data_IF_422263238784
#
_entry.id   IF_422263238784
#
_cell.length_a   1.000
_cell.length_b   1.000
_cell.length_c   1.000
_cell.angle_alpha   90.00
_cell.angle_beta   90.00
_cell.angle_gamma   90.00
#
_symmetry.space_group_name_H-M   'P 1'
#
loop_
_entity.id
_entity.type
_entity.pdbx_description
1 polymer ?
#
# COMPACT_ATOMS: atom_id res chain seq x y z
N UNK A 1 16.83 32.40 58.16
CA UNK A 1 17.06 33.13 57.08
C UNK A 1 17.24 31.94 55.83
N UNK A 2 17.61 30.72 55.42
CA UNK A 2 17.37 30.21 54.57
C UNK A 2 15.99 29.64 54.07
N UNK A 3 15.42 28.99 55.34
CA UNK A 3 13.77 28.84 55.18
C UNK A 3 12.97 29.60 54.33
N UNK A 4 13.07 31.10 55.03
CA UNK A 4 11.95 31.96 54.13
C UNK A 4 12.72 32.48 52.60
N UNK A 5 13.72 32.16 52.47
CA UNK A 5 14.32 32.42 50.75
C UNK A 5 14.05 31.35 50.24
N UNK A 6 14.29 29.96 50.80
CA UNK A 6 13.10 28.96 50.59
C UNK A 6 12.12 29.20 49.43
N UNK A 7 11.10 29.67 50.44
CA UNK A 7 9.72 29.35 50.40
C UNK A 7 9.33 30.54 49.72
N UNK A 8 10.08 31.66 49.41
CA UNK A 8 9.84 32.96 48.59
C UNK A 8 10.07 32.34 47.28
N UNK A 9 11.46 31.71 47.27
CA UNK A 9 11.59 31.09 46.06
C UNK A 9 10.57 30.12 45.26
N UNK A 10 10.42 29.43 45.85
CA UNK A 10 9.32 28.43 45.74
C UNK A 10 7.51 28.61 45.15
N UNK A 11 7.44 29.93 46.30
CA UNK A 11 5.89 31.00 46.14
C UNK A 11 6.01 31.79 45.05
N UNK A 12 6.98 32.35 44.59
CA UNK A 12 7.08 33.58 43.33
C UNK A 12 7.56 33.60 42.20
N UNK A 13 9.09 32.00 41.96
CA UNK A 13 9.89 32.48 41.22
C UNK A 13 9.24 30.69 40.67
N UNK A 14 9.02 29.52 41.05
CA UNK A 14 8.89 28.47 40.62
C UNK A 14 7.31 28.46 39.72
N UNK A 15 6.63 29.15 39.97
CA UNK A 15 5.04 29.46 39.45
C UNK A 15 5.12 30.17 38.14
N UNK A 16 5.97 31.18 38.21
CA UNK A 16 6.27 31.68 36.65
C UNK A 16 7.13 30.96 35.83
N UNK A 17 8.10 30.25 36.22
CA UNK A 17 8.90 29.40 35.40
C UNK A 17 8.67 27.75 34.73
N UNK A 18 7.78 27.24 35.84
CA UNK A 18 6.93 26.31 35.54
C UNK A 18 5.86 26.72 34.94
N UNK A 19 5.27 26.88 34.05
CA UNK A 19 3.73 27.07 33.37
C UNK A 19 3.27 26.27 33.43
N UNK A 20 2.26 25.58 34.67
CA UNK A 20 2.05 24.24 34.50
C UNK A 20 0.36 24.44 34.30
N UNK A 21 -0.13 25.07 34.40
CA UNK A 21 -1.57 25.86 33.54
C UNK A 21 -2.08 26.01 32.54
N UNK A 22 -0.58 26.64 31.49
CA UNK A 22 -1.51 26.65 30.38
C UNK A 22 -1.31 25.17 29.48
N UNK A 23 -2.76 24.89 29.37
CA UNK A 23 -3.06 23.86 28.58
C UNK A 23 -3.76 24.41 27.48
N UNK A 24 -2.76 23.59 26.24
CA UNK A 24 -3.42 24.07 24.59
C UNK A 24 -4.70 22.94 24.24
N UNK A 25 -5.67 23.18 24.10
CA UNK A 25 -6.19 22.02 23.13
C UNK A 25 -6.06 22.20 21.78
N UNK A 26 -5.79 20.67 21.50
CA UNK A 26 -5.87 19.89 20.35
C UNK A 26 -6.69 20.55 19.38
N UNK A 27 -6.53 21.24 18.08
CA UNK A 27 -7.52 21.45 17.26
C UNK A 27 -8.23 20.44 16.39
N UNK A 28 -8.77 20.38 16.10
CA UNK A 28 -9.36 18.70 14.63
C UNK A 28 -9.14 19.49 13.31
N UNK A 29 -7.87 18.71 13.15
CA UNK A 29 -7.57 18.76 11.47
C UNK A 29 -7.18 18.00 10.56
N UNK A 30 -8.53 16.91 10.83
CA UNK A 30 -9.12 15.42 10.10
C UNK A 30 -9.57 15.99 8.75
N UNK A 31 -9.30 15.25 7.93
CA UNK A 31 -9.68 15.53 6.48
C UNK A 31 -8.77 16.76 5.78
N UNK A 32 -8.08 17.90 6.57
CA UNK A 32 -7.45 18.59 5.98
C UNK A 32 -6.36 18.54 4.90
N UNK A 33 -5.91 19.37 4.16
CA UNK A 33 -4.62 19.32 3.43
C UNK A 33 -3.61 19.10 4.61
N UNK A 34 -2.28 18.18 4.24
CA UNK A 34 -1.26 18.28 5.30
C UNK A 34 -0.96 19.64 5.85
N UNK A 35 -0.97 20.96 4.39
CA UNK A 35 -0.72 22.27 4.61
C UNK A 35 -1.13 22.95 5.56
N UNK A 36 -2.85 22.72 5.52
CA UNK A 36 -4.07 23.53 6.19
C UNK A 36 -3.50 23.12 7.43
N UNK A 37 -3.33 22.16 7.92
CA UNK A 37 -3.56 21.27 8.95
C UNK A 37 -1.99 21.65 10.27
N UNK A 38 -0.79 21.96 9.38
CA UNK A 38 0.09 22.19 9.84
C UNK A 38 0.25 23.87 10.45
N UNK A 39 -0.64 24.45 9.51
CA UNK A 39 -0.55 26.00 9.85
C UNK A 39 -1.07 26.24 11.22
N UNK A 40 -2.72 25.12 11.03
CA UNK A 40 -3.65 25.14 12.18
C UNK A 40 -2.88 24.74 13.28
N UNK A 41 -2.03 24.06 13.57
CA UNK A 41 -1.83 23.56 14.46
C UNK A 41 -0.22 24.56 14.69
N UNK A 42 0.23 24.49 13.88
CA UNK A 42 1.12 26.00 14.53
C UNK A 42 0.73 27.27 14.87
N UNK A 43 -0.04 27.62 14.88
CA UNK A 43 -1.01 28.79 14.96
C UNK A 43 -1.58 28.59 16.85
N UNK A 44 -1.67 27.72 17.09
CA UNK A 44 -2.02 27.29 18.49
C UNK A 44 -0.60 26.96 19.15
N UNK A 45 0.55 27.16 18.75
CA UNK A 45 1.89 27.02 19.51
C UNK A 45 1.99 25.67 19.92
N UNK A 46 1.44 24.61 18.49
CA UNK A 46 2.23 23.17 18.59
C UNK A 46 2.60 23.14 17.64
N UNK A 47 3.77 21.91 17.88
CA UNK A 47 4.85 21.25 16.73
C UNK A 47 4.19 20.28 16.38
N UNK A 48 4.50 20.12 14.49
CA UNK A 48 4.19 19.20 13.40
C UNK A 48 4.68 18.47 13.11
N UNK A 49 4.30 17.15 12.85
CA UNK A 49 5.31 16.12 12.29
C UNK A 49 4.37 14.92 11.67
N UNK A 50 5.02 14.71 10.56
CA UNK A 50 4.24 14.41 9.78
C UNK A 50 4.82 13.15 9.20
N UNK A 51 3.80 11.74 9.35
CA UNK A 51 3.79 10.84 9.00
C UNK A 51 3.01 10.21 7.69
N UNK A 52 3.71 9.03 6.96
CA UNK A 52 2.95 8.87 6.19
C UNK A 52 2.19 7.45 6.60
N UNK A 53 0.77 7.54 6.19
CA UNK A 53 -0.33 6.22 6.38
C UNK A 53 -0.04 5.39 5.15
N UNK A 54 -1.02 4.33 5.20
CA UNK A 54 -1.70 3.72 4.26
C UNK A 54 -2.41 4.22 3.16
N UNK A 55 -2.35 3.88 1.95
CA UNK A 55 -3.33 4.46 0.92
C UNK A 55 -4.89 4.14 1.45
N UNK A 56 -5.59 5.47 1.12
CA UNK A 56 -6.81 5.22 1.41
C UNK A 56 -7.40 5.77 -0.17
N UNK A 57 -8.45 5.12 -0.84
CA UNK A 57 -8.88 5.41 -2.12
C UNK A 57 -10.46 6.48 -1.66
N UNK A 58 -10.81 7.11 -0.28
CA UNK A 58 -11.89 7.88 -0.40
C UNK A 58 -11.22 8.85 -0.13
N UNK A 59 -9.62 9.44 0.67
CA UNK A 59 -9.07 10.35 0.82
C UNK A 59 -8.45 10.52 -0.03
N UNK A 60 -8.39 12.23 -0.57
CA UNK A 60 -7.29 13.02 -1.07
C UNK A 60 -5.60 12.49 -1.12
N UNK A 61 -4.76 12.49 -1.81
CA UNK A 61 -3.43 12.43 -1.63
C UNK A 61 -3.11 13.26 -0.08
N UNK A 62 -2.20 13.69 -0.05
CA UNK A 62 -2.12 14.91 1.55
C UNK A 62 -2.31 14.93 2.52
N UNK A 63 -4.18 14.48 2.44
CA UNK A 63 -5.05 14.97 3.69
C UNK A 63 -4.62 13.77 4.89
N UNK A 64 -4.68 14.81 5.91
CA UNK A 64 -4.71 13.90 6.80
C UNK A 64 -5.55 13.11 7.52
N UNK A 65 -5.37 11.87 7.71
CA UNK A 65 -6.42 10.80 8.08
C UNK A 65 -6.27 9.92 9.36
N UNK A 66 -4.99 10.32 10.39
CA UNK A 66 -5.33 10.41 11.74
C UNK A 66 -4.66 11.05 12.83
N UNK A 67 -4.44 12.12 13.50
CA UNK A 67 -3.83 12.72 14.82
C UNK A 67 -3.97 12.28 15.89
N UNK A 68 -2.58 12.65 16.23
CA UNK A 68 -1.80 12.34 17.71
C UNK A 68 -1.31 12.92 18.38
N UNK A 69 -1.47 13.85 19.58
CA UNK A 69 -2.93 13.29 20.29
C UNK A 69 -4.34 13.82 19.80
N UNK A 70 -5.44 12.91 19.68
CA UNK A 70 -6.44 13.33 19.07
C UNK A 70 -7.06 15.07 19.27
N UNK A 71 -7.86 15.24 18.42
CA UNK A 71 -8.88 16.84 18.96
C UNK A 71 -9.33 16.90 20.22
N UNK A 72 -9.47 17.84 20.73
CA UNK A 72 -10.00 18.24 21.94
C UNK A 72 -8.79 18.14 23.56
N UNK A 73 -8.03 17.32 22.84
CA UNK A 73 -6.89 17.13 23.99
C UNK A 73 -6.23 17.96 24.94
N UNK A 74 -6.22 17.91 25.81
CA UNK A 74 -5.48 19.43 26.57
C UNK A 74 -3.95 18.71 26.29
N UNK A 75 -2.96 19.43 25.90
CA UNK A 75 -1.40 18.87 25.86
C UNK A 75 -1.01 20.54 26.23
N UNK A 76 0.51 20.20 26.71
CA UNK A 76 1.39 21.49 26.97
C UNK A 76 2.08 22.48 25.62
N UNK A 77 2.06 23.83 25.91
CA UNK A 77 2.64 24.63 24.75
C UNK A 77 4.03 23.73 24.09
N UNK A 78 4.20 23.77 22.72
CA UNK A 78 5.35 22.92 22.16
C UNK A 78 5.08 21.71 21.94
N UNK A 79 3.97 21.04 22.36
CA UNK A 79 3.56 19.75 22.12
C UNK A 79 3.77 19.29 20.47
N UNK A 80 4.25 18.06 20.47
CA UNK A 80 4.37 18.05 19.02
C UNK A 80 3.03 16.81 18.83
N UNK A 81 2.37 17.39 17.97
CA UNK A 81 1.29 16.45 17.26
C UNK A 81 1.65 15.75 16.20
N UNK A 82 1.59 14.74 15.74
CA UNK A 82 1.89 13.54 14.70
C UNK A 82 0.70 13.64 13.76
N UNK A 83 0.98 14.03 12.77
CA UNK A 83 -0.48 14.08 11.67
C UNK A 83 0.14 12.95 10.25
N UNK A 84 -1.16 11.77 10.36
CA UNK A 84 -0.54 11.02 9.63
C UNK A 84 -2.09 11.30 8.48
N UNK A 85 -0.52 10.93 7.54
CA UNK A 85 -1.72 12.05 5.77
C UNK A 85 -1.59 10.07 4.81
N UNK A 86 -2.67 10.59 3.45
CA UNK A 86 -3.01 9.41 3.08
C UNK A 86 -1.47 9.56 2.23
N UNK A 87 -1.33 8.61 1.40
CA UNK A 87 0.21 8.26 0.89
C UNK A 87 -0.05 8.57 -0.61
N UNK A 88 -1.74 8.72 -1.01
CA UNK A 88 -1.96 9.20 -2.59
C UNK A 88 -1.53 7.88 -3.30
N UNK A 89 -0.26 6.82 -3.10
CA UNK A 89 -0.49 5.88 -3.97
C UNK A 89 -0.53 4.65 -3.55
N UNK A 90 -1.59 3.96 -4.64
CA UNK A 90 -1.95 2.74 -4.46
C UNK A 90 -1.38 1.80 -4.49
N UNK A 91 -1.39 0.40 -3.42
CA UNK A 91 -0.09 -0.52 -3.71
C UNK A 91 -0.22 -0.89 -4.63
N UNK A 92 1.36 -1.61 -5.65
CA UNK A 92 1.23 -1.92 -6.54
C UNK A 92 1.90 -3.56 -6.45
N UNK A 93 1.23 -4.61 -7.07
CA UNK A 93 2.31 -5.66 -6.95
C UNK A 93 3.14 -5.88 -9.15
N UNK A 94 3.90 -6.21 -9.18
CA UNK A 94 4.82 -7.18 -9.94
C UNK A 94 4.13 -8.31 -10.54
N UNK A 95 3.68 -8.22 -12.05
CA UNK A 95 3.05 -9.43 -12.33
C UNK A 95 3.86 -10.47 -12.37
N UNK A 96 3.11 -11.66 -12.46
CA UNK A 96 4.12 -12.66 -11.97
C UNK A 96 4.19 -13.16 -13.56
N UNK A 97 5.24 -14.23 -13.87
CA UNK A 97 5.12 -15.28 -15.30
C UNK A 97 4.28 -16.42 -15.26
N UNK A 98 3.04 -16.67 -15.63
CA UNK A 98 2.06 -17.37 -15.67
C UNK A 98 2.62 -18.52 -16.85
N UNK A 99 3.34 -17.93 -17.99
CA UNK A 99 3.60 -19.08 -19.38
C UNK A 99 4.33 -20.00 -18.74
N UNK A 100 3.74 -21.45 -19.50
CA UNK A 100 4.28 -22.67 -19.15
C UNK A 100 3.50 -23.65 -18.35
N UNK A 101 2.37 -22.55 -17.10
CA UNK A 101 2.03 -23.37 -15.76
C UNK A 101 0.72 -23.49 -16.36
N UNK A 102 0.05 -24.18 -15.50
CA UNK A 102 -1.35 -24.59 -15.80
C UNK A 102 -2.73 -23.73 -15.55
N UNK A 103 -3.63 -23.28 -16.30
CA UNK A 103 -4.84 -22.39 -16.12
C UNK A 103 -4.99 -22.07 -14.14
N UNK A 104 -5.03 -23.39 -13.97
CA UNK A 104 -5.46 -23.23 -12.36
C UNK A 104 -4.50 -22.96 -11.47
N UNK A 105 -3.13 -22.88 -11.71
CA UNK A 105 -2.21 -22.48 -11.10
C UNK A 105 -2.13 -21.32 -11.67
N UNK A 106 -1.93 -20.72 -12.97
CA UNK A 106 -2.35 -19.24 -13.07
C UNK A 106 -3.28 -18.49 -12.04
N UNK A 107 -3.98 -18.84 -12.15
CA UNK A 107 -5.14 -18.38 -11.49
C UNK A 107 -5.28 -18.07 -9.81
N UNK A 108 -4.16 -19.15 -9.41
CA UNK A 108 -4.09 -19.35 -7.67
C UNK A 108 -2.61 -18.09 -7.57
N UNK A 109 -2.45 -18.12 -8.74
CA UNK A 109 -0.79 -17.24 -8.17
C UNK A 109 -1.09 -16.05 -8.19
N UNK A 110 -2.06 -15.16 -9.27
CA UNK A 110 -2.99 -14.00 -9.25
C UNK A 110 -3.59 -13.63 -8.21
N UNK A 111 -4.44 -14.81 -7.58
CA UNK A 111 -5.23 -14.38 -6.44
C UNK A 111 -4.56 -13.82 -5.33
N UNK A 112 -3.23 -14.99 -4.52
CA UNK A 112 -2.16 -15.15 -3.79
C UNK A 112 -1.62 -13.59 -4.14
N UNK A 113 -1.57 -12.88 -5.15
CA UNK A 113 -0.63 -11.79 -4.87
C UNK A 113 -1.77 -10.66 -5.16
N UNK A 114 -3.28 -10.37 -4.81
CA UNK A 114 -4.27 -9.48 -4.84
C UNK A 114 -4.37 -9.14 -5.97
N UNK A 115 -4.26 -10.30 -7.13
CA UNK A 115 -4.92 -9.63 -8.75
C UNK A 115 -5.90 -10.34 -9.03
N UNK A 116 -6.68 -9.52 -10.19
CA UNK A 116 -7.51 -10.60 -10.58
C UNK A 116 -7.37 -10.96 -12.07
N UNK A 117 -8.25 -12.38 -12.16
CA UNK A 117 -8.23 -12.99 -13.67
C UNK A 117 -9.39 -12.10 -14.40
N UNK A 118 -8.59 -11.73 -15.77
CA UNK A 118 -8.94 -10.99 -16.71
C UNK A 118 -10.26 -12.25 -17.66
N UNK A 119 -9.67 -11.75 -18.79
CA UNK A 119 -10.58 -12.77 -19.87
C UNK A 119 -9.36 -13.87 -20.04
N UNK A 120 -10.26 -15.00 -20.06
CA UNK A 120 -9.24 -15.99 -19.92
C UNK A 120 -9.95 -16.69 -22.00
N UNK A 121 -8.69 -16.49 -22.45
CA UNK A 121 -9.00 -17.15 -24.01
C UNK A 121 -8.06 -18.09 -24.79
N UNK A 122 -9.06 -18.69 -25.40
CA UNK A 122 -8.13 -19.70 -26.11
C UNK A 122 -6.66 -19.09 -27.07
N UNK A 123 -5.60 -19.64 -27.26
CA UNK A 123 -4.84 -19.73 -28.10
C UNK A 123 -4.00 -20.68 -28.66
N UNK A 124 -4.38 -20.38 -30.56
CA UNK A 124 -3.63 -21.32 -31.55
C UNK A 124 -2.17 -22.01 -31.12
N UNK A 125 -1.52 -21.29 -29.72
CA UNK A 125 -0.26 -21.80 -30.44
C UNK A 125 -0.52 -23.57 -29.14
N UNK A 126 0.06 -24.42 -29.99
CA UNK A 126 -0.02 -25.78 -29.54
C UNK A 126 1.47 -26.05 -28.04
N UNK A 127 0.43 -26.50 -27.47
CA UNK A 127 1.64 -27.30 -26.00
C UNK A 127 1.29 -28.60 -26.01
N UNK A 128 2.01 -29.46 -25.48
CA UNK A 128 1.63 -30.42 -25.02
C UNK A 128 1.01 -31.20 -24.02
N UNK A 129 0.51 -30.01 -23.40
CA UNK A 129 -0.24 -29.97 -22.19
C UNK A 129 -1.51 -28.73 -22.49
N UNK A 130 -2.83 -30.01 -22.89
CA UNK A 130 -3.83 -28.72 -22.88
C UNK A 130 -3.86 -27.85 -21.34
N UNK A 131 -4.45 -26.62 -21.75
CA UNK A 131 -5.02 -25.68 -20.46
C UNK A 131 -3.06 -24.74 -19.73
N UNK A 132 -2.65 -25.26 -20.64
CA UNK A 132 -0.97 -24.41 -20.54
C UNK A 132 -1.43 -23.06 -21.52
N UNK A 133 -0.91 -22.02 -19.85
CA UNK A 133 -0.73 -20.21 -20.52
C UNK A 133 0.50 -20.47 -21.38
N UNK A 134 0.16 -19.92 -22.46
CA UNK A 134 0.60 -19.70 -23.65
C UNK A 134 1.45 -17.90 -23.94
N UNK A 135 0.05 -17.27 -23.35
CA UNK A 135 0.79 -15.79 -23.41
C UNK A 135 -0.12 -14.81 -22.20
N UNK A 136 0.28 -14.46 -21.98
CA UNK A 136 -0.20 -13.48 -20.55
C UNK A 136 -0.38 -11.79 -21.27
N UNK A 137 -1.50 -11.24 -20.63
CA UNK A 137 -1.32 -9.28 -20.59
C UNK A 137 -1.55 -8.83 -19.22
N UNK A 138 -0.85 -7.86 -18.57
CA UNK A 138 0.23 -6.89 -19.04
C UNK A 138 1.56 -8.63 -18.56
N UNK A 139 2.46 -7.89 -19.28
CA UNK A 139 3.91 -8.75 -19.34
C UNK A 139 4.29 -9.14 -18.19
N UNK A 140 5.23 -10.20 -17.69
CA UNK A 140 5.93 -10.45 -16.29
C UNK A 140 6.65 -9.20 -16.35
N UNK A 141 6.56 -9.09 -15.27
CA UNK A 141 7.37 -7.27 -14.50
C UNK A 141 6.81 -6.42 -14.26
N UNK A 142 5.80 -5.80 -15.07
CA UNK A 142 5.02 -5.09 -15.02
C UNK A 142 4.35 -4.85 -13.68
N UNK A 143 4.22 -3.55 -13.37
CA UNK A 143 3.56 -2.96 -12.15
C UNK A 143 2.03 -2.46 -11.96
N UNK A 144 0.97 -3.57 -11.45
CA UNK A 144 -0.14 -3.11 -11.35
C UNK A 144 -0.62 -3.09 -10.12
N UNK A 145 -1.86 -1.81 -10.26
CA UNK A 145 -2.21 -1.62 -8.85
C UNK A 145 -3.26 -2.68 -8.23
N UNK A 146 -3.12 -3.56 -6.58
CA UNK A 146 -4.27 -4.58 -6.55
C UNK A 146 -5.39 -4.53 -6.96
N UNK A 147 -6.02 -5.47 -6.80
CA UNK A 147 -7.25 -5.69 -7.98
C UNK A 147 -7.20 -5.20 -9.24
N UNK A 148 -6.32 -5.00 -9.90
CA UNK A 148 -6.26 -5.06 -11.55
C UNK A 148 -6.18 -6.88 -12.30
N UNK A 149 -6.59 -6.64 -13.36
CA UNK A 149 -6.83 -7.55 -14.04
C UNK A 149 -5.68 -8.33 -15.00
N UNK A 150 -5.32 -9.67 -14.89
CA UNK A 150 -4.38 -9.80 -15.83
C UNK A 150 -5.04 -10.97 -16.77
N UNK A 151 -4.83 -10.70 -18.36
CA UNK A 151 -5.59 -11.78 -19.29
C UNK A 151 -4.53 -12.64 -19.67
N UNK A 152 -5.42 -13.66 -19.56
CA UNK A 152 -4.47 -14.89 -19.88
C UNK A 152 -4.76 -15.94 -21.22
N UNK A 153 -3.90 -16.20 -22.27
CA UNK A 153 -3.68 -17.06 -23.04
C UNK A 153 -3.42 -18.51 -23.16
N UNK A 154 -4.60 -19.28 -22.99
CA UNK A 154 -4.33 -20.80 -23.29
C UNK A 154 -4.38 -21.74 -24.34
N UNK A 155 -3.39 -22.53 -24.13
CA UNK A 155 -3.34 -24.07 -25.50
C UNK A 155 -4.67 -24.87 -25.03
N UNK A 156 -4.92 -25.46 -26.23
CA UNK A 156 -5.71 -26.50 -26.38
C UNK A 156 -5.24 -27.75 -25.93
N UNK A 157 -4.04 -27.57 -26.22
CA UNK A 157 -3.39 -29.19 -26.47
C UNK A 157 -2.24 -29.30 -27.82
N UNK A 158 -1.63 -30.28 -28.30
CA UNK A 158 -0.85 -30.45 -29.15
C UNK A 158 -1.80 -30.20 -30.46
N UNK A 159 -2.58 -29.30 -30.49
CA UNK A 159 -3.58 -29.26 -32.03
C UNK A 159 -4.09 -30.39 -32.54
N UNK A 160 -4.72 -29.80 -33.90
CA UNK A 160 -5.05 -31.25 -34.81
C UNK A 160 -4.26 -31.95 -35.96
N UNK A 161 -3.28 -31.40 -36.06
CA UNK A 161 -2.05 -31.75 -36.94
C UNK A 161 -1.55 -32.92 -37.02
N UNK A 162 -2.18 -33.61 -37.50
CA UNK A 162 -1.46 -35.69 -37.27
C UNK A 162 -0.96 -35.60 -38.12
N UNK A 163 0.25 -35.59 -38.04
CA UNK A 163 1.69 -36.15 -39.04
C UNK A 163 1.67 -37.72 -39.27
N UNK A 164 1.06 -38.05 -40.30
CA UNK A 164 1.24 -39.64 -40.39
C UNK A 164 2.38 -40.50 -39.52
N UNK A 165 2.51 -41.44 -38.58
CA UNK A 165 4.02 -41.79 -38.19
C UNK A 165 4.40 -42.71 -39.52
N UNK A 166 5.77 -42.73 -39.83
CA UNK A 166 6.19 -43.36 -41.26
C UNK A 166 6.56 -45.10 -40.61
N UNK A 167 5.69 -45.74 -41.50
CA UNK A 167 5.95 -47.48 -41.11
C UNK A 167 7.83 -47.49 -41.12
N UNK A 168 7.99 -47.92 -39.97
CA UNK A 168 9.32 -48.35 -39.42
C UNK A 168 9.62 -49.96 -39.39
N UNK A 169 8.68 -50.53 -40.14
CA UNK A 169 8.75 -52.03 -39.99
C UNK A 169 9.57 -52.66 -41.22
N UNK A 170 10.76 -53.33 -40.72
CA UNK A 170 11.79 -53.61 -41.93
C UNK A 170 12.81 -52.96 -42.11
N UNK A 171 13.08 -51.72 -41.10
CA UNK A 171 14.17 -50.80 -41.37
C UNK A 171 15.54 -51.45 -40.36
N UNK A 172 16.57 -51.99 -40.55
CA UNK A 172 17.85 -52.32 -39.73
C UNK A 172 18.17 -51.22 -39.12
N UNK A 173 18.61 -51.45 -38.23
CA UNK A 173 19.39 -50.55 -36.94
C UNK A 173 20.72 -50.96 -37.50
N UNK A 174 21.61 -50.38 -38.21
CA UNK A 174 22.70 -50.47 -38.14
C UNK A 174 24.06 -49.50 -36.83
#
# INVERSE_FOLDING_TARGET
>A
VATGVYFLFNALLMPSYTRHDAAIQVPDVMDLPFTEAKETLLRHDLAVERQVGRFNPRVPQDHVVDQNPPATSNVKPGRRVYLTVNSGTAPTVSVPDLTGTSLREARNRLMSLGLDVGEEQVDSIPSPYARTVTRQAPEPGDSLKKGASVDIWYSRGLGEERVPVPNVRGLRVD
#
